data_IF_932231629257
#
_entry.id   IF_932231629257
#
_cell.length_a   1.000
_cell.length_b   1.000
_cell.length_c   1.000
_cell.angle_alpha   90.00
_cell.angle_beta   90.00
_cell.angle_gamma   90.00
#
_symmetry.space_group_name_H-M   'P 1'
#
loop_
_entity.id
_entity.type
_entity.pdbx_description
1 polymer ?
#
# COMPACT_ATOMS: atom_id res chain seq x y z
N UNK A 1 -5.70 -16.76 6.92
CA UNK A 1 -6.11 -15.35 8.15
C UNK A 1 -6.16 -14.68 7.85
N UNK A 2 -7.11 -14.12 7.63
CA UNK A 2 -7.56 -12.42 7.32
C UNK A 2 -6.72 -11.73 8.67
N UNK A 3 -5.79 -11.02 8.12
CA UNK A 3 -5.34 -10.37 9.09
C UNK A 3 -6.50 -8.93 9.55
N UNK A 4 -6.50 -9.11 10.80
CA UNK A 4 -7.10 -7.71 11.57
C UNK A 4 -6.47 -6.62 11.34
N UNK A 5 -7.24 -5.59 10.61
CA UNK A 5 -7.00 -4.79 10.71
C UNK A 5 -7.14 -3.76 11.98
N UNK A 6 -7.41 -3.92 12.60
CA UNK A 6 -7.62 -3.67 13.92
C UNK A 6 -6.95 -3.19 14.90
N UNK A 7 -6.17 -4.16 14.62
CA UNK A 7 -4.86 -3.94 15.65
C UNK A 7 -3.88 -2.48 15.72
N UNK A 8 -4.17 -1.78 16.92
CA UNK A 8 -2.93 -0.59 16.35
C UNK A 8 -1.47 -0.54 16.57
N UNK A 9 -0.95 -0.85 15.08
CA UNK A 9 0.26 -0.47 14.96
C UNK A 9 0.22 0.55 14.52
N UNK A 10 1.07 1.43 15.05
CA UNK A 10 1.56 3.17 14.96
C UNK A 10 2.20 2.93 13.54
N UNK A 11 1.47 3.86 12.79
CA UNK A 11 2.09 4.45 11.63
C UNK A 11 3.49 4.90 11.63
N UNK A 12 4.41 4.72 11.25
CA UNK A 12 5.62 5.40 10.88
C UNK A 12 5.88 6.75 10.47
N UNK A 13 6.63 7.61 11.29
CA UNK A 13 7.11 8.58 10.53
C UNK A 13 7.33 8.86 9.84
N UNK A 14 7.10 10.08 8.26
CA UNK A 14 7.97 10.52 7.63
C UNK A 14 9.12 10.46 7.70
N UNK A 15 10.18 10.75 8.71
CA UNK A 15 11.51 10.29 8.54
C UNK A 15 12.06 9.07 8.54
N UNK A 16 11.29 8.27 9.33
CA UNK A 16 11.65 6.72 9.43
C UNK A 16 11.66 6.24 7.96
N UNK A 17 10.06 6.16 7.29
CA UNK A 17 9.59 5.90 5.74
C UNK A 17 10.77 6.14 5.16
N UNK A 18 10.98 7.28 5.13
CA UNK A 18 12.43 8.09 4.26
C UNK A 18 13.89 7.26 4.33
N UNK A 19 13.99 7.02 5.65
CA UNK A 19 15.47 6.36 6.09
C UNK A 19 15.20 4.99 5.64
N UNK A 20 14.06 4.31 5.57
CA UNK A 20 13.89 2.76 4.97
C UNK A 20 13.77 2.68 4.37
N UNK A 21 12.91 3.17 3.17
CA UNK A 21 13.15 3.47 1.42
C UNK A 21 14.55 3.83 1.10
N UNK A 22 15.61 5.15 2.13
CA UNK A 22 16.66 4.96 1.39
C UNK A 22 17.56 4.05 1.73
N UNK A 23 17.57 3.25 2.33
CA UNK A 23 18.21 1.90 2.91
C UNK A 23 18.41 1.06 2.01
N UNK A 24 16.67 0.65 1.42
CA UNK A 24 16.97 -0.17 0.36
C UNK A 24 16.93 0.14 -0.34
N UNK A 25 16.93 1.29 -1.35
CA UNK A 25 17.53 1.68 -2.27
C UNK A 25 19.01 1.86 -2.53
N UNK A 26 20.17 2.08 -1.63
CA UNK A 26 21.15 1.60 -1.36
C UNK A 26 21.82 0.23 -1.51
N UNK A 27 21.30 -0.21 -0.75
CA UNK A 27 21.59 -1.74 -0.32
C UNK A 27 21.74 -2.88 -1.47
N UNK A 28 23.07 -3.24 -1.42
CA UNK A 28 22.93 -4.08 -2.86
C UNK A 28 21.92 -5.51 -3.03
N UNK A 29 21.65 -6.00 -1.87
CA UNK A 29 20.41 -7.14 -2.08
C UNK A 29 19.05 -6.82 -1.90
N UNK A 30 18.57 -5.40 -1.06
CA UNK A 30 17.08 -4.83 -1.53
C UNK A 30 17.07 -3.84 -2.14
N UNK A 31 17.80 -3.91 -3.03
CA UNK A 31 17.30 -2.67 -4.00
C UNK A 31 16.21 -2.86 -4.86
N UNK A 32 16.40 -4.07 -5.31
CA UNK A 32 15.69 -4.85 -6.46
C UNK A 32 14.32 -4.79 -5.89
N UNK A 33 13.93 -4.45 -4.86
CA UNK A 33 12.52 -4.68 -4.02
C UNK A 33 12.16 -3.46 -3.84
N UNK A 34 12.92 -2.32 -4.38
CA UNK A 34 12.31 -0.92 -3.71
C UNK A 34 11.48 0.08 -4.48
N UNK A 35 10.78 -0.66 -5.39
CA UNK A 35 9.90 -0.14 -6.81
C UNK A 35 8.53 -0.95 -5.76
N UNK A 36 8.85 -2.41 -5.46
CA UNK A 36 7.09 -3.11 -4.46
C UNK A 36 7.27 -2.18 -3.18
N UNK A 37 8.58 -2.41 -2.34
CA UNK A 37 7.93 -1.58 -0.80
C UNK A 37 8.16 0.06 -1.39
N UNK A 38 8.12 0.63 -2.17
CA UNK A 38 7.39 1.83 -2.54
C UNK A 38 5.92 2.04 -3.15
N UNK A 39 5.64 0.69 -3.65
CA UNK A 39 4.47 1.10 -3.73
C UNK A 39 3.82 0.83 -2.77
N UNK A 40 3.87 -0.53 -1.93
CA UNK A 40 3.22 -0.53 -0.77
C UNK A 40 3.06 0.99 0.58
N UNK A 41 3.85 1.44 0.39
CA UNK A 41 3.57 2.90 1.16
C UNK A 41 3.06 4.23 0.37
N UNK A 42 2.46 3.62 -0.86
CA UNK A 42 1.99 5.13 -1.65
C UNK A 42 0.46 4.49 -1.95
N UNK A 43 0.41 3.10 -1.91
CA UNK A 43 -0.94 2.85 -2.25
C UNK A 43 -2.42 2.06 -1.40
N UNK A 44 -1.53 1.68 -0.32
CA UNK A 44 -2.05 1.37 1.07
C UNK A 44 -2.84 -0.38 0.48
N UNK A 45 -2.16 -0.72 -0.89
CA UNK A 45 -2.58 -2.45 -0.86
C UNK A 45 -2.30 -3.05 0.45
N UNK A 46 -3.13 -4.33 0.48
CA UNK A 46 -2.93 -5.44 1.11
C UNK A 46 -1.59 -6.02 0.63
N UNK A 47 -1.10 -6.92 1.24
CA UNK A 47 0.08 -7.39 0.92
C UNK A 47 -0.19 -8.85 0.16
N UNK A 48 -1.09 -9.74 0.50
CA UNK A 48 -1.68 -10.52 -0.67
C UNK A 48 -2.23 -9.95 -2.06
N UNK A 49 -2.87 -8.60 -2.08
CA UNK A 49 -3.55 -8.26 -3.15
C UNK A 49 -2.17 -7.58 -3.90
N UNK A 50 -1.11 -7.25 -3.13
CA UNK A 50 -0.03 -6.47 -4.24
C UNK A 50 0.82 -7.83 -4.88
N UNK A 51 1.26 -8.85 -3.91
CA UNK A 51 1.61 -10.16 -4.68
C UNK A 51 0.70 -10.45 -5.90
N UNK A 52 -0.16 -10.52 -5.94
CA UNK A 52 -1.20 -10.96 -6.36
C UNK A 52 -1.35 -10.42 -7.90
N UNK A 53 -0.75 -8.85 -7.92
CA UNK A 53 -0.85 -8.42 -9.06
C UNK A 53 -0.26 -8.88 -10.08
N UNK A 54 -1.13 -8.90 -11.59
CA UNK A 54 -0.57 -9.14 -12.94
C UNK A 54 -0.19 -7.81 -13.72
N UNK A 55 0.62 -7.94 -14.53
CA UNK A 55 0.69 -6.66 -15.57
C UNK A 55 -0.81 -6.51 -16.35
N UNK A 56 -1.88 -7.17 -16.25
CA UNK A 56 -2.99 -6.82 -16.59
C UNK A 56 -3.76 -6.02 -15.81
N UNK A 57 -3.40 -6.02 -14.68
CA UNK A 57 -3.76 -5.27 -13.44
C UNK A 57 -3.75 -3.68 -13.34
N UNK A 58 -2.50 -3.48 -14.21
CA UNK A 58 -2.19 -2.39 -14.55
C UNK A 58 -2.07 -1.16 -15.73
N UNK A 59 -3.00 -0.03 -15.65
CA UNK A 59 -3.81 0.69 -16.43
C UNK A 59 -2.65 1.88 -16.24
N UNK A 60 -1.43 1.80 -17.17
CA UNK A 60 -0.55 3.24 -16.92
C UNK A 60 -0.73 4.18 -17.47
N UNK A 61 -1.44 4.50 -18.64
CA UNK A 61 -2.18 5.12 -18.96
C UNK A 61 -3.31 6.08 -18.13
N UNK A 62 -4.32 5.71 -17.67
CA UNK A 62 -5.80 5.81 -16.89
C UNK A 62 -4.82 6.32 -15.64
N UNK A 63 -3.39 5.40 -15.14
CA UNK A 63 -2.95 5.46 -13.92
C UNK A 63 -3.79 4.79 -12.99
N UNK A 64 -4.54 4.25 -13.30
CA UNK A 64 -5.05 3.07 -12.00
C UNK A 64 -4.58 1.31 -12.07
N UNK A 65 -4.25 0.83 -10.62
CA UNK A 65 -4.34 -0.11 -10.65
C UNK A 65 -5.52 -0.97 -10.07
N UNK A 66 -5.84 -2.14 -10.93
CA UNK A 66 -7.31 -2.92 -10.78
C UNK A 66 -7.28 -4.16 -9.65
N UNK A 67 -7.75 -3.75 -8.44
CA UNK A 67 -7.68 -5.07 -7.38
C UNK A 67 -8.45 -5.40 -7.03
N UNK A 68 -8.90 -6.92 -8.15
CA UNK A 68 -9.99 -7.23 -8.29
C UNK A 68 -9.79 -9.22 -7.62
N UNK A 69 -8.56 -9.52 -7.17
CA UNK A 69 -8.16 -10.55 -6.52
C UNK A 69 -6.80 -10.46 -5.30
N UNK A 70 -6.63 -11.30 -4.98
CA UNK A 70 -5.56 -11.54 -3.70
C UNK A 70 -4.89 -12.97 -4.08
N UNK A 71 -3.78 -13.22 -4.38
CA UNK A 71 -2.60 -14.21 -3.80
C UNK A 71 -2.33 -14.83 -2.77
N UNK A 72 -2.69 -15.76 -2.25
CA UNK A 72 -2.61 -16.35 -1.16
C UNK A 72 -1.33 -18.10 -1.08
N UNK A 73 -0.75 -18.29 -0.25
CA UNK A 73 -0.56 -19.98 -0.38
C UNK A 73 -0.94 -20.66 1.20
N UNK A 74 -1.58 -21.93 1.09
CA UNK A 74 -2.27 -22.71 1.73
C UNK A 74 -1.11 -23.06 2.02
N UNK A 75 -1.59 -24.21 3.36
CA UNK A 75 0.00 -24.40 4.67
C UNK A 75 0.46 -25.78 3.70
N UNK A 76 -0.49 -26.32 2.75
CA UNK A 76 0.10 -27.44 2.09
C UNK A 76 0.77 -26.91 0.85
N UNK A 77 0.89 -25.73 0.38
CA UNK A 77 1.94 -24.92 -0.41
C UNK A 77 1.35 -24.57 -1.94
N UNK A 78 0.04 -25.02 -2.01
CA UNK A 78 -0.50 -24.50 -2.65
C UNK A 78 -0.97 -23.21 -2.71
N UNK A 79 -1.03 -22.60 -4.03
CA UNK A 79 -1.33 -21.26 -4.56
C UNK A 79 -2.48 -21.28 -5.02
N UNK A 80 -3.46 -19.92 -4.69
CA UNK A 80 -4.63 -20.01 -4.79
C UNK A 80 -4.81 -18.16 -5.10
N UNK A 81 -5.74 -18.21 -5.91
CA UNK A 81 -6.58 -16.82 -6.25
C UNK A 81 -7.99 -16.57 -5.15
N UNK A 82 -7.89 -15.64 -4.67
CA UNK A 82 -9.13 -15.79 -4.02
C UNK A 82 -9.95 -14.52 -4.55
N UNK A 83 -10.44 -14.42 -5.20
CA UNK A 83 -11.23 -13.26 -5.62
C UNK A 83 -11.84 -12.17 -4.57
N UNK A 84 -12.10 -10.76 -4.62
CA UNK A 84 -12.52 -10.25 -4.04
C UNK A 84 -14.32 -10.19 -3.95
N UNK A 85 -14.57 -11.42 -3.66
CA UNK A 85 -16.52 -11.35 -4.07
C UNK A 85 -17.34 -10.03 -3.35
N UNK A 86 -16.45 -9.24 -3.20
CA UNK A 86 -17.73 -8.22 -2.42
C UNK A 86 -17.26 -6.81 -3.16
N UNK A 87 -18.40 -5.93 -3.62
CA UNK A 87 -18.22 -4.48 -3.99
C UNK A 87 -16.96 -3.77 -3.40
N UNK A 88 -16.76 -3.81 -1.92
CA UNK A 88 -15.91 -3.55 -1.42
C UNK A 88 -14.62 -3.85 -1.34
N UNK A 89 -14.08 -5.03 -2.21
CA UNK A 89 -13.00 -5.76 -2.50
C UNK A 89 -12.40 -5.67 -3.78
N UNK A 90 -13.47 -5.56 -4.68
CA UNK A 90 -12.97 -4.92 -5.91
C UNK A 90 -13.04 -3.40 -6.16
N UNK A 91 -11.70 -2.89 -6.31
CA UNK A 91 -11.18 -1.31 -6.56
C UNK A 91 -10.28 -1.19 -7.37
N UNK A 92 -10.39 0.13 -8.06
CA UNK A 92 -9.50 1.11 -8.13
C UNK A 92 -8.75 1.83 -7.75
N UNK A 93 -7.45 1.84 -7.96
CA UNK A 93 -6.86 2.43 -6.58
C UNK A 93 -5.99 3.51 -7.90
N UNK A 94 -6.20 5.01 -7.89
CA UNK A 94 -5.32 6.04 -8.53
C UNK A 94 -3.66 5.78 -8.07
N UNK A 95 -3.29 6.12 -8.87
CA UNK A 95 -1.42 5.89 -8.53
C UNK A 95 -0.86 7.70 -9.03
N UNK A 96 -0.21 7.82 -8.42
CA UNK A 96 0.62 8.96 -9.00
C UNK A 96 1.81 8.78 -9.86
N UNK A 97 2.34 9.82 -10.33
CA UNK A 97 3.71 9.51 -11.40
C UNK A 97 4.89 8.87 -11.15
N UNK A 98 4.82 9.04 -9.76
CA UNK A 98 6.02 8.50 -9.03
C UNK A 98 5.84 6.63 -8.56
N UNK A 99 4.71 6.51 -8.69
CA UNK A 99 4.02 4.72 -8.19
C UNK A 99 3.74 4.43 -9.88
N UNK A 100 3.68 5.34 -10.92
CA UNK A 100 3.69 4.93 -12.12
C UNK A 100 4.90 4.42 -12.55
N UNK A 101 5.71 5.38 -12.62
CA UNK A 101 7.31 5.47 -12.83
C UNK A 101 7.76 4.08 -12.07
N UNK A 102 7.60 3.30 -11.06
CA UNK A 102 8.01 2.59 -10.12
C UNK A 102 7.31 1.06 -10.48
N UNK A 103 5.52 0.82 -11.34
CA UNK A 103 5.08 0.12 -12.11
C UNK A 103 6.01 -0.28 -13.49
N UNK A 104 6.28 1.08 -14.12
CA UNK A 104 7.18 1.11 -15.57
C UNK A 104 8.52 -0.04 -15.31
N UNK A 105 9.53 0.34 -14.11
CA UNK A 105 10.49 -0.20 -13.75
C UNK A 105 10.32 -1.62 -13.35
N UNK A 106 8.94 -2.03 -12.48
CA UNK A 106 8.99 -3.47 -12.62
C UNK A 106 8.60 -4.34 -13.67
N UNK A 107 7.88 -3.78 -14.32
CA UNK A 107 6.84 -4.44 -15.66
C UNK A 107 8.49 -4.41 -16.81
N UNK A 108 9.22 -3.56 -17.16
CA UNK A 108 10.48 -3.33 -17.77
C UNK A 108 11.44 -4.35 -17.45
N UNK A 109 11.84 -4.73 -16.19
CA UNK A 109 13.23 -5.12 -15.86
C UNK A 109 12.50 -6.48 -15.16
N UNK A 110 11.08 -7.27 -15.31
CA UNK A 110 10.64 -8.16 -14.85
C UNK A 110 11.44 -9.38 -15.11
N UNK A 111 11.54 -10.43 -14.65
CA UNK A 111 12.27 -12.21 -14.66
C UNK A 111 10.78 -12.48 -16.01
N UNK A 112 11.31 -12.58 -16.99
CA UNK A 112 11.08 -13.45 -18.28
C UNK A 112 11.05 -15.37 -18.34
N UNK A 113 10.32 -16.01 -17.32
CA UNK A 113 10.47 -17.86 -17.29
C UNK A 113 10.46 -18.57 -18.73
N UNK A 114 10.25 -19.43 -18.85
CA UNK A 114 10.68 -20.26 -20.43
C UNK A 114 9.13 -20.40 -20.31
N UNK A 115 8.16 -20.45 -19.16
CA UNK A 115 6.85 -21.17 -18.94
C UNK A 115 6.23 -19.50 -17.92
N UNK A 116 5.10 -18.49 -18.15
CA UNK A 116 4.85 -18.58 -17.37
C UNK A 116 3.80 -19.00 -16.42
N UNK A 117 4.26 -18.72 -14.97
CA UNK A 117 3.27 -19.29 -13.66
C UNK A 117 1.95 -19.03 -14.12
N UNK A 118 1.55 -19.96 -13.97
CA UNK A 118 -0.16 -19.56 -14.22
C UNK A 118 -1.09 -20.09 -12.84
N UNK A 119 -2.02 -19.22 -12.27
CA UNK A 119 -2.60 -19.88 -10.85
C UNK A 119 -4.04 -19.53 -10.99
N UNK A 120 -4.81 -20.41 -11.24
CA UNK A 120 -6.31 -20.23 -11.40
C UNK A 120 -6.44 -19.59 -12.10
N UNK A 121 -5.82 -19.49 -13.64
CA UNK A 121 -6.03 -18.76 -14.95
C UNK A 121 -5.98 -17.42 -15.05
N UNK A 122 -5.02 -17.35 -13.56
CA UNK A 122 -4.03 -15.63 -13.66
C UNK A 122 -2.89 -15.89 -14.13
N UNK A 123 -2.34 -15.20 -14.79
CA UNK A 123 -0.79 -15.26 -14.91
C UNK A 123 -0.11 -13.78 -15.48
N UNK A 124 1.18 -13.59 -15.72
CA UNK A 124 1.90 -12.25 -15.71
C UNK A 124 2.37 -11.67 -14.07
N UNK A 125 2.37 -12.34 -12.92
CA UNK A 125 2.32 -11.74 -11.69
C UNK A 125 3.65 -10.91 -11.80
N UNK A 126 3.88 -9.77 -11.24
CA UNK A 126 4.59 -9.07 -10.83
C UNK A 126 6.27 -9.68 -10.29
N UNK A 127 6.52 -10.23 -9.56
CA UNK A 127 7.88 -10.96 -8.85
C UNK A 127 7.72 -12.13 -8.84
N UNK A 128 8.89 -13.34 -9.00
CA UNK A 128 8.69 -14.61 -9.24
C UNK A 128 9.55 -14.63 -8.44
N UNK A 129 9.97 -15.37 -7.96
CA UNK A 129 11.16 -16.34 -6.90
C UNK A 129 11.78 -17.04 -7.77
N UNK A 130 12.74 -17.56 -7.55
CA UNK A 130 14.15 -18.60 -8.04
C UNK A 130 13.87 -19.47 -8.72
N UNK A 131 12.33 -20.08 -8.43
CA UNK A 131 11.39 -21.27 -9.30
C UNK A 131 10.53 -20.74 -10.26
N UNK A 132 10.83 -19.70 -10.38
CA UNK A 132 9.81 -19.18 -11.35
C UNK A 132 8.50 -19.13 -11.02
N UNK A 133 8.19 -19.37 -9.62
CA UNK A 133 6.71 -19.33 -9.06
C UNK A 133 6.46 -18.03 -8.61
N UNK A 134 4.77 -17.57 -8.31
CA UNK A 134 5.17 -15.95 -7.67
C UNK A 134 5.62 -16.06 -6.74
N UNK A 135 6.00 -15.09 -6.55
CA UNK A 135 6.19 -14.58 -4.55
C UNK A 135 5.26 -14.27 -3.87
N UNK A 136 5.09 -14.59 -2.37
CA UNK A 136 4.07 -14.51 -1.49
C UNK A 136 4.43 -13.34 -0.49
N UNK A 137 3.16 -13.33 0.22
CA UNK A 137 3.19 -12.14 1.40
C UNK A 137 4.34 -13.18 2.23
N UNK A 138 4.44 -14.51 2.61
CA UNK A 138 5.47 -14.42 3.40
C UNK A 138 6.87 -13.61 3.10
N UNK A 139 7.18 -14.63 1.94
CA UNK A 139 8.44 -13.89 1.29
C UNK A 139 9.10 -12.08 1.24
N UNK A 140 8.00 -11.48 1.31
CA UNK A 140 7.59 -9.98 1.39
C UNK A 140 8.19 -9.58 3.08
N UNK A 141 7.07 -10.29 4.11
CA UNK A 141 7.26 -10.38 5.69
C UNK A 141 8.60 -10.36 5.89
N UNK A 142 9.47 -11.09 5.79
CA UNK A 142 10.79 -11.95 5.69
C UNK A 142 11.45 -10.76 5.06
N UNK A 143 11.43 -10.13 4.27
CA UNK A 143 12.54 -9.37 3.76
C UNK A 143 12.60 -7.76 4.19
N UNK A 144 11.17 -7.53 4.95
CA UNK A 144 10.80 -6.17 5.54
C UNK A 144 11.87 -6.82 6.54
N UNK A 145 11.87 -7.80 7.45
CA UNK A 145 12.26 -8.27 9.03
C UNK A 145 13.62 -7.81 8.13
N UNK A 146 14.47 -8.66 7.35
CA UNK A 146 15.92 -8.71 7.27
C UNK A 146 16.35 -7.43 6.98
N UNK A 147 15.81 -6.58 6.24
CA UNK A 147 16.02 -5.10 6.34
C UNK A 147 16.16 -4.34 6.94
N UNK A 148 15.21 -4.39 8.38
CA UNK A 148 14.98 -3.51 9.34
C UNK A 148 16.31 -4.34 10.15
N UNK A 149 16.78 -5.52 10.39
CA UNK A 149 17.65 -6.27 11.31
C UNK A 149 18.64 -5.58 10.82
N UNK A 150 18.81 -5.67 9.45
CA UNK A 150 20.09 -5.22 9.03
C UNK A 150 20.54 -3.63 9.00
N UNK A 151 19.21 -2.85 8.90
CA UNK A 151 19.55 -0.96 9.21
C UNK A 151 20.14 -1.08 10.71
N UNK A 152 19.29 -1.76 11.77
CA UNK A 152 19.37 -1.53 13.12
C UNK A 152 20.74 -2.33 13.43
N UNK A 153 21.63 -2.90 12.99
CA UNK A 153 22.81 -3.46 12.77
C UNK A 153 24.23 -2.29 12.28
N UNK A 154 23.71 -1.66 11.33
CA UNK A 154 24.80 -0.51 10.99
C UNK A 154 23.92 0.98 11.51
N UNK A 155 22.88 1.62 11.98
CA UNK A 155 23.15 2.87 12.28
C UNK A 155 22.60 2.91 13.61
N UNK A 156 22.91 3.68 14.66
CA UNK A 156 22.64 4.15 15.96
C UNK A 156 21.33 4.20 16.21
N UNK A 157 20.85 5.15 15.20
CA UNK A 157 19.02 5.22 16.07
C UNK A 157 18.15 4.74 14.65
N UNK A 158 17.64 3.22 15.76
CA UNK A 158 16.91 1.99 15.27
C UNK A 158 16.05 2.56 14.56
N UNK A 159 15.27 1.53 13.69
CA UNK A 159 14.05 1.71 12.92
C UNK A 159 13.19 0.49 13.82
N UNK A 160 11.69 0.86 14.08
CA UNK A 160 10.87 0.27 14.25
C UNK A 160 10.57 -0.77 13.56
N UNK A 161 10.08 -2.23 14.36
CA UNK A 161 9.48 -2.90 12.99
C UNK A 161 8.63 -2.65 11.53
N UNK A 162 8.84 -2.63 10.57
CA UNK A 162 8.18 -2.06 9.62
C UNK A 162 7.87 -3.63 8.72
N UNK A 163 6.80 -3.45 8.53
CA UNK A 163 6.09 -4.74 7.87
C UNK A 163 5.89 -4.06 6.70
N UNK A 164 5.05 -5.16 5.76
CA UNK A 164 3.90 -4.57 4.86
C UNK A 164 2.52 -3.82 4.92
N UNK A 165 2.04 -4.57 6.50
CA UNK A 165 0.89 -3.91 7.00
C UNK A 165 1.15 -2.64 7.69
N UNK A 166 2.11 -2.31 8.09
CA UNK A 166 2.71 -0.99 8.72
C UNK A 166 2.62 -0.26 7.34
N UNK A 167 2.92 -0.52 6.23
CA UNK A 167 3.23 0.32 5.25
C UNK A 167 1.51 1.03 4.74
N UNK A 168 0.61 -0.47 5.25
CA UNK A 168 -0.96 0.56 4.14
C UNK A 168 -1.01 0.97 5.53
N UNK A 169 -0.95 0.95 6.96
CA UNK A 169 -1.50 2.01 8.06
C UNK A 169 -1.06 2.94 7.81
N UNK A 170 0.68 3.47 7.44
CA UNK A 170 0.89 4.43 7.15
C UNK A 170 0.61 5.58 5.89
N UNK A 171 0.00 5.02 5.38
CA UNK A 171 -0.54 5.22 3.59
C UNK A 171 -2.04 6.22 4.41
N UNK A 172 -2.37 4.65 5.34
CA UNK A 172 -4.07 5.52 5.60
C UNK A 172 -4.40 6.94 6.49
N UNK A 173 -2.97 6.57 7.86
CA UNK A 173 -2.70 7.60 8.11
C UNK A 173 -2.10 9.15 7.82
N UNK A 174 -1.50 8.76 6.81
CA UNK A 174 -0.49 10.08 6.53
C UNK A 174 -1.99 10.66 4.71
N UNK A 175 -2.46 9.52 4.73
CA UNK A 175 -3.70 10.40 4.04
C UNK A 175 -4.77 11.13 4.44
N UNK A 176 -5.43 10.57 5.96
CA UNK A 176 -6.21 10.78 6.73
C UNK A 176 -5.66 12.09 7.50
N UNK A 177 -4.16 12.52 7.80
CA UNK A 177 -3.84 13.48 7.97
C UNK A 177 -3.78 14.53 6.82
N UNK A 178 -3.56 13.87 5.42
CA UNK A 178 -3.48 14.94 4.79
C UNK A 178 -4.99 15.69 4.61
N UNK A 179 -6.09 15.09 4.96
CA UNK A 179 -7.41 16.19 4.97
C UNK A 179 -8.65 15.26 3.73
N UNK A 180 -7.83 13.67 3.28
CA UNK A 180 -8.20 12.93 2.51
C UNK A 180 -10.22 12.90 3.14
N UNK A 181 -10.43 12.77 1.99
CA UNK A 181 -12.44 12.54 3.06
C UNK A 181 -12.45 10.92 3.22
N UNK A 182 -12.55 10.54 4.40
CA UNK A 182 -12.84 9.67 5.17
C UNK A 182 -13.53 8.44 3.88
N UNK A 183 -14.74 8.47 3.19
CA UNK A 183 -15.27 7.43 2.17
C UNK A 183 -14.56 7.47 1.36
N UNK A 184 -13.69 8.17 0.52
CA UNK A 184 -12.68 8.05 -0.29
C UNK A 184 -11.62 7.01 -0.18
N UNK A 185 -11.24 7.59 1.06
CA UNK A 185 -10.05 6.66 2.03
C UNK A 185 -10.45 5.42 2.03
N UNK A 186 -11.83 5.10 2.85
CA UNK A 186 -12.21 3.90 3.15
C UNK A 186 -12.38 2.83 1.57
N UNK A 187 -12.92 3.67 0.58
CA UNK A 187 -12.77 3.09 -1.14
C UNK A 187 -11.44 2.70 -1.27
N UNK A 188 -10.35 3.17 -1.30
CA UNK A 188 -8.92 3.02 -1.42
C UNK A 188 -8.48 1.97 -0.69
N UNK A 189 -8.72 2.01 0.69
CA UNK A 189 -8.53 0.66 1.06
C UNK A 189 -9.18 -0.45 1.23
N UNK A 190 -10.25 -0.04 0.81
CA UNK A 190 -11.24 -1.26 0.55
C UNK A 190 -11.56 -2.11 2.19
N UNK A 191 -12.00 -1.13 2.97
CA UNK A 191 -12.36 -1.49 4.29
C UNK A 191 -13.89 -1.87 4.12
N UNK A 192 -13.96 -2.90 4.73
CA UNK A 192 -15.88 -3.06 4.56
C UNK A 192 -16.51 -2.51 5.72
N UNK A 193 -15.72 -2.05 6.33
CA UNK A 193 -16.22 -1.10 7.54
C UNK A 193 -15.60 0.24 7.56
N UNK A 194 -16.34 1.32 7.67
CA UNK A 194 -16.11 2.50 7.83
C UNK A 194 -15.30 2.82 9.19
N UNK A 195 -15.71 2.36 10.36
CA UNK A 195 -14.67 2.44 11.67
C UNK A 195 -13.32 2.25 11.94
N UNK A 196 -12.88 1.39 10.96
CA UNK A 196 -11.42 1.08 11.09
C UNK A 196 -10.78 1.90 10.26
N UNK A 197 -11.52 2.61 8.87
CA UNK A 197 -10.72 4.41 8.68
C UNK A 197 -11.02 5.15 9.35
N UNK A 198 -12.46 5.25 10.62
CA UNK A 198 -12.76 6.63 11.42
C UNK A 198 -11.51 6.76 12.28
N UNK A 199 -11.10 5.17 13.09
CA UNK A 199 -9.94 5.34 14.09
C UNK A 199 -8.81 6.18 13.55
N UNK A 200 -8.65 6.11 12.25
CA UNK A 200 -7.42 6.77 12.31
C UNK A 200 -7.44 8.27 11.62
N UNK A 201 -8.95 8.95 12.25
CA UNK A 201 -8.96 10.35 12.38
C UNK A 201 -9.41 10.28 13.82
N UNK A 202 -9.63 9.63 14.71
CA UNK A 202 -10.07 9.60 16.13
C UNK A 202 -8.93 10.91 16.95
N UNK A 203 -7.47 10.83 16.43
CA UNK A 203 -6.60 11.46 17.41
C UNK A 203 -6.88 13.32 16.59
N UNK A 204 -7.84 13.76 16.05
CA UNK A 204 -8.01 15.29 16.09
C UNK A 204 -8.04 16.06 17.20
N UNK A 205 -7.10 16.77 17.11
CA UNK A 205 -7.61 17.73 18.85
C UNK A 205 -8.08 19.09 18.12
N UNK A 206 -8.21 19.81 19.23
CA UNK A 206 -8.64 21.04 19.14
C UNK A 206 -8.35 22.66 17.65
N UNK A 207 -6.99 22.02 17.52
CA UNK A 207 -6.13 22.86 16.31
C UNK A 207 -6.66 22.09 15.17
N UNK A 208 -6.54 20.78 14.98
CA UNK A 208 -7.68 20.08 13.67
C UNK A 208 -8.28 20.91 13.61
N UNK A 209 -9.72 20.56 14.80
CA UNK A 209 -10.99 21.50 14.71
C UNK A 209 -10.73 22.55 13.90
N UNK A 210 -10.71 23.12 14.77
CA UNK A 210 -10.15 24.98 14.47
C UNK A 210 -9.86 25.07 13.02
N UNK A 211 -8.82 24.46 12.76
CA UNK A 211 -8.37 24.51 10.95
C UNK A 211 -9.48 24.24 10.35
N UNK A 212 -9.98 23.49 10.37
CA UNK A 212 -10.85 22.58 9.01
C UNK A 212 -11.98 23.48 9.46
N UNK A 213 -12.60 23.91 10.21
CA UNK A 213 -13.70 25.01 10.10
C UNK A 213 -13.14 26.46 9.60
N UNK A 214 -12.28 26.50 9.86
CA UNK A 214 -11.46 27.67 9.20
C UNK A 214 -11.79 27.99 7.71
N UNK A 215 -11.16 26.80 7.39
CA UNK A 215 -11.20 26.40 5.49
C UNK A 215 -12.47 26.12 4.88
N UNK A 216 -13.25 25.66 5.40
CA UNK A 216 -14.72 25.68 4.72
C UNK A 216 -15.36 27.04 5.12
N UNK A 217 -15.14 27.29 6.03
CA UNK A 217 -16.28 28.96 6.33
C UNK A 217 -15.20 29.77 5.43
N UNK A 218 -13.92 30.12 4.51
CA UNK A 218 -13.30 30.64 3.81
C UNK A 218 -13.77 30.51 2.61
N UNK A 219 -14.18 28.63 2.29
CA UNK A 219 -15.25 28.33 0.90
C UNK A 219 -16.32 28.57 1.07
N UNK A 220 -17.05 28.81 2.04
CA UNK A 220 -17.97 29.62 1.71
C UNK A 220 -18.37 31.13 1.27
N UNK A 221 -18.84 31.09 0.14
CA UNK A 221 -19.56 32.57 0.14
C UNK A 221 -19.64 33.31 1.19
N UNK A 222 -19.57 34.89 1.11
CA UNK A 222 -19.80 35.61 2.77
C UNK A 222 -21.53 35.66 2.28
N UNK A 223 -22.44 35.38 3.19
CA UNK A 223 -23.45 35.73 3.08
C UNK A 223 -23.94 36.96 3.01
N UNK A 224 -23.57 37.91 2.83
CA UNK A 224 -23.52 39.75 3.18
C UNK A 224 -23.76 40.50 1.40
N UNK A 225 -24.06 39.75 0.43
CA UNK A 225 -24.64 40.24 -0.97
C UNK A 225 -25.60 40.02 -1.11
N UNK A 226 -27.14 39.81 -0.37
CA UNK A 226 -28.13 39.67 -1.51
C UNK A 226 -28.88 40.97 0.19
N UNK A 227 -28.52 42.10 -0.22
CA UNK A 227 -29.76 43.07 0.41
C UNK A 227 -29.35 44.67 -0.50
N UNK A 228 -29.51 44.41 -1.35
CA UNK A 228 -29.90 45.98 -2.29
C UNK A 228 -31.12 45.55 -3.34
#
# INVERSE_FOLDING_TARGET
MVVNDSVTREAITRKQERAFLEFVKQDKHFRKYYEGIYILFKTGLRISEFVGLTISDIDLEKGVINVNHQLQRKHNMEYIIEDTKTDSGTRLVPMADDVKACFRKIIQNRKKPKSEPVIDGKSGFLYLDKNDMPMVALHWEKYFQHICEKYNKIYKQELPKITPHVCRHTFCSNMAKSGMNPKTLQNIMGHSDIGVTLNTYTHLDFDDIQKEMKEVCNQLPSMREKVQ
#
